data_IF_473007797203
#
_entry.id   IF_473007797203
#
_cell.length_a   1.000
_cell.length_b   1.000
_cell.length_c   1.000
_cell.angle_alpha   90.00
_cell.angle_beta   90.00
_cell.angle_gamma   90.00
#
_symmetry.space_group_name_H-M   'P 1'
#
loop_
_entity.id
_entity.type
_entity.pdbx_description
1 polymer ?
#
# COMPACT_ATOMS: atom_id res chain seq x y z
N UNK A 1 -20.25 -20.47 -18.82
CA UNK A 1 -20.07 -19.66 -17.68
C UNK A 1 -18.95 -20.61 -16.83
N UNK A 2 -17.54 -20.24 -17.10
CA UNK A 2 -16.82 -21.25 -16.15
C UNK A 2 -16.00 -20.71 -15.15
N UNK A 3 -15.69 -21.09 -14.02
CA UNK A 3 -15.22 -20.38 -12.82
C UNK A 3 -13.62 -20.06 -13.06
N UNK A 4 -12.52 -19.36 -12.65
CA UNK A 4 -11.60 -19.10 -12.90
C UNK A 4 -10.59 -20.32 -12.41
N UNK A 5 -11.01 -21.33 -11.58
CA UNK A 5 -10.40 -22.65 -11.71
C UNK A 5 -10.35 -23.56 -12.78
N UNK A 6 -10.79 -22.92 -13.86
CA UNK A 6 -10.39 -24.04 -14.58
C UNK A 6 -9.94 -23.60 -16.01
N UNK A 7 -8.69 -22.47 -15.62
CA UNK A 7 -7.80 -21.87 -16.49
C UNK A 7 -6.24 -22.08 -16.26
N UNK A 8 -6.41 -22.84 -15.14
CA UNK A 8 -5.25 -23.59 -14.36
C UNK A 8 -4.04 -24.42 -14.79
N UNK A 9 -4.87 -24.97 -15.52
CA UNK A 9 -3.73 -26.51 -16.00
C UNK A 9 -3.19 -26.41 -17.70
N UNK A 10 -1.96 -26.12 -18.14
CA UNK A 10 -1.57 -26.02 -19.14
C UNK A 10 -0.85 -27.34 -19.59
N UNK A 11 -1.84 -28.44 -20.81
CA UNK A 11 -1.41 -30.02 -21.22
C UNK A 11 0.55 -29.56 -21.52
N UNK A 12 1.01 -30.37 -21.22
CA UNK A 12 2.86 -30.08 -21.58
C UNK A 12 3.21 -31.03 -23.06
N UNK A 13 3.70 -30.12 -24.08
CA UNK A 13 4.12 -31.41 -25.84
C UNK A 13 5.30 -29.88 -25.84
N UNK A 14 6.36 -30.49 -26.95
CA UNK A 14 7.89 -30.49 -26.19
C UNK A 14 8.15 -29.48 -27.46
N UNK A 15 9.21 -29.92 -26.54
CA UNK A 15 11.29 -29.42 -27.31
C UNK A 15 11.20 -29.36 -28.74
N UNK A 16 12.10 -28.09 -29.19
CA UNK A 16 12.80 -28.14 -30.02
C UNK A 16 14.31 -26.99 -30.39
N UNK A 17 15.24 -27.40 -30.06
CA UNK A 17 16.87 -26.59 -30.13
C UNK A 17 17.20 -25.53 -30.92
N UNK A 18 18.07 -24.90 -31.07
CA UNK A 18 18.46 -23.62 -31.69
C UNK A 18 19.47 -23.99 -32.82
N UNK A 19 19.60 -22.52 -33.47
CA UNK A 19 20.41 -22.55 -34.43
C UNK A 19 20.30 -21.30 -35.01
N UNK A 20 21.46 -20.33 -35.79
CA UNK A 20 23.18 -20.31 -35.40
C UNK A 20 23.54 -18.97 -36.79
N UNK A 21 24.36 -18.25 -36.41
CA UNK A 21 25.21 -16.95 -36.95
C UNK A 21 24.32 -16.04 -37.98
N UNK A 22 25.53 -15.24 -38.10
CA UNK A 22 26.37 -14.33 -37.81
C UNK A 22 26.39 -12.74 -38.52
N UNK A 23 27.37 -12.20 -38.10
CA UNK A 23 27.69 -11.02 -38.78
C UNK A 23 28.61 -10.66 -40.00
N UNK A 24 28.95 -9.55 -40.38
CA UNK A 24 30.33 -9.00 -40.11
C UNK A 24 29.94 -7.39 -40.55
N UNK A 25 30.88 -6.57 -39.71
CA UNK A 25 31.65 -5.55 -39.79
C UNK A 25 31.55 -4.35 -40.93
N UNK A 26 32.12 -3.48 -41.15
CA UNK A 26 32.47 -2.03 -39.79
C UNK A 26 32.71 -0.86 -41.27
N UNK A 27 33.66 0.48 -40.64
CA UNK A 27 33.09 1.45 -39.80
C UNK A 27 32.70 2.93 -40.59
N UNK A 28 32.59 3.48 -39.80
CA UNK A 28 32.15 5.23 -39.71
C UNK A 28 31.98 5.62 -38.36
N UNK A 29 33.00 6.92 -37.56
CA UNK A 29 32.76 7.57 -36.55
C UNK A 29 31.93 9.05 -36.87
N UNK A 30 30.76 9.18 -36.08
CA UNK A 30 30.32 10.33 -35.90
C UNK A 30 30.07 10.67 -34.12
N UNK A 31 30.33 11.87 -33.36
CA UNK A 31 30.13 12.29 -32.08
C UNK A 31 28.96 12.28 -31.41
N UNK A 32 28.42 11.73 -30.57
CA UNK A 32 27.77 12.22 -29.71
C UNK A 32 26.53 13.07 -29.66
N UNK A 33 25.44 12.42 -29.52
CA UNK A 33 24.40 13.17 -28.77
C UNK A 33 23.96 11.81 -27.86
N UNK A 34 23.79 11.80 -26.50
CA UNK A 34 23.89 10.44 -26.05
C UNK A 34 22.15 11.14 -25.13
N UNK A 35 21.23 10.91 -25.78
CA UNK A 35 19.97 10.48 -25.37
C UNK A 35 19.84 9.17 -25.15
N UNK A 36 19.30 8.90 -23.29
CA UNK A 36 18.58 7.98 -22.89
C UNK A 36 17.31 8.70 -22.02
N UNK A 37 15.81 9.07 -22.75
CA UNK A 37 15.28 8.51 -21.84
C UNK A 37 14.53 7.23 -22.15
N UNK A 38 15.11 6.00 -21.03
CA UNK A 38 14.28 5.00 -20.93
C UNK A 38 12.73 5.76 -19.81
N UNK A 39 11.73 5.34 -20.64
CA UNK A 39 10.52 5.12 -19.98
C UNK A 39 10.79 4.69 -18.49
N UNK A 40 9.75 4.83 -17.49
CA UNK A 40 10.00 4.16 -16.21
C UNK A 40 9.84 2.95 -16.39
N UNK A 41 10.55 1.98 -16.67
CA UNK A 41 9.83 0.66 -16.69
C UNK A 41 8.98 0.79 -15.30
N UNK A 42 7.06 0.47 -16.01
CA UNK A 42 6.45 0.62 -14.70
C UNK A 42 6.91 -0.53 -14.32
N UNK A 43 7.49 -1.15 -13.35
CA UNK A 43 7.51 -2.43 -12.34
C UNK A 43 6.19 -2.52 -11.61
N UNK A 44 5.42 -3.27 -11.78
CA UNK A 44 4.14 -3.58 -11.11
C UNK A 44 5.06 -3.20 -9.02
N UNK A 45 4.12 -2.97 -8.27
CA UNK A 45 4.30 -3.56 -6.96
C UNK A 45 4.82 -4.93 -6.79
N UNK A 46 4.07 -5.67 -7.83
CA UNK A 46 3.63 -7.51 -7.76
C UNK A 46 5.26 -7.89 -7.84
N UNK A 47 6.13 -6.95 -8.71
CA UNK A 47 7.14 -7.25 -9.52
C UNK A 47 8.44 -6.94 -8.69
N UNK A 48 8.25 -6.23 -7.70
CA UNK A 48 9.34 -5.53 -6.61
C UNK A 48 10.40 -6.57 -6.18
N UNK A 49 11.77 -6.57 -5.99
CA UNK A 49 12.03 -7.41 -5.43
C UNK A 49 11.96 -7.01 -3.76
N UNK A 50 11.95 -8.57 -2.66
CA UNK A 50 11.79 -8.32 -1.67
C UNK A 50 9.91 -8.61 -0.58
N UNK A 51 9.36 -7.99 -1.80
CA UNK A 51 7.89 -8.23 -0.92
C UNK A 51 7.46 -10.11 -0.99
N UNK A 52 7.56 -10.55 0.03
CA UNK A 52 6.46 -11.60 0.25
C UNK A 52 4.96 -11.97 -0.18
N UNK A 53 5.19 -12.62 -0.96
CA UNK A 53 3.49 -13.09 -1.20
C UNK A 53 3.13 -14.46 -0.24
N UNK A 54 2.35 -14.06 0.45
CA UNK A 54 1.62 -14.84 1.77
C UNK A 54 -0.05 -14.83 1.66
N UNK A 55 -0.37 -16.23 2.66
CA UNK A 55 -1.84 -16.07 3.41
C UNK A 55 -1.40 -14.87 3.97
N UNK A 56 -2.50 -14.37 4.29
CA UNK A 56 -2.79 -13.25 5.22
C UNK A 56 -2.24 -13.70 6.98
N UNK A 57 -1.73 -12.81 7.30
CA UNK A 57 -1.54 -12.62 8.92
C UNK A 57 -2.10 -11.96 10.03
N UNK A 58 -3.10 -12.83 10.69
CA UNK A 58 -3.83 -12.06 11.74
C UNK A 58 -5.30 -11.43 10.83
N UNK A 59 -6.15 -10.45 11.94
CA UNK A 59 -7.31 -10.29 11.13
C UNK A 59 -7.44 -9.37 10.25
N UNK A 60 -8.26 -9.68 9.22
CA UNK A 60 -8.18 -8.45 7.69
C UNK A 60 -9.61 -7.80 8.31
N UNK A 61 -9.26 -6.54 8.80
CA UNK A 61 -10.12 -5.43 9.12
C UNK A 61 -10.64 -4.71 7.91
N UNK A 62 -9.23 -4.45 6.81
CA UNK A 62 -10.17 -3.60 5.73
C UNK A 62 -9.67 -4.61 4.28
N UNK A 63 -10.42 -5.62 3.97
CA UNK A 63 -10.44 -6.19 3.09
C UNK A 63 -10.70 -5.30 1.77
N UNK A 64 -10.68 -5.61 0.44
CA UNK A 64 -10.50 -4.75 -1.07
C UNK A 64 -12.28 -5.21 -0.85
N UNK A 65 -13.17 -4.01 -1.78
CA UNK A 65 -14.53 -4.61 -1.76
C UNK A 65 -14.45 -5.03 -3.12
N UNK A 66 -15.30 -5.99 -2.97
CA UNK A 66 -15.31 -7.23 -3.50
C UNK A 66 -16.88 -6.99 -4.92
N UNK A 67 -17.80 -6.27 -4.45
CA UNK A 67 -18.51 -5.98 -5.16
C UNK A 67 -18.57 -5.58 -6.82
N UNK A 68 -19.53 -6.08 -7.77
CA UNK A 68 -19.13 -6.02 -8.78
C UNK A 68 -20.68 -6.04 -9.27
N UNK A 69 -20.90 -5.02 -10.16
CA UNK A 69 -22.60 -4.80 -10.75
C UNK A 69 -21.51 -4.53 -12.61
N UNK A 70 -23.13 -4.64 -13.47
CA UNK A 70 -22.36 -4.56 -14.60
C UNK A 70 -21.61 -2.96 -14.93
N UNK A 71 -22.26 -2.23 -14.44
CA UNK A 71 -21.73 -0.68 -14.49
C UNK A 71 -20.83 -0.39 -14.09
N UNK A 72 -19.83 -1.30 -12.93
CA UNK A 72 -18.92 -1.10 -11.95
C UNK A 72 -17.61 -2.30 -12.93
N UNK A 73 -17.98 -3.08 -14.04
CA UNK A 73 -17.91 -3.93 -14.36
C UNK A 73 -16.69 -2.82 -15.71
N UNK A 74 -18.15 -2.10 -16.19
CA UNK A 74 -17.72 -1.14 -17.52
C UNK A 74 -16.66 -0.35 -17.15
N UNK A 75 -16.47 0.36 -15.82
CA UNK A 75 -16.08 1.19 -15.07
C UNK A 75 -14.34 0.52 -15.08
N UNK A 76 -14.14 -0.51 -14.54
CA UNK A 76 -12.55 -1.43 -14.32
C UNK A 76 -12.36 -1.68 -15.44
N UNK A 77 -13.18 -2.09 -16.81
CA UNK A 77 -12.32 -2.00 -18.16
C UNK A 77 -11.92 -0.47 -18.45
N UNK A 78 -12.63 0.45 -18.53
CA UNK A 78 -11.91 1.84 -18.65
C UNK A 78 -10.87 2.20 -17.89
N UNK A 79 -10.91 1.99 -16.73
CA UNK A 79 -9.70 2.90 -15.71
C UNK A 79 -8.64 1.30 -16.13
N UNK A 80 -8.92 0.38 -16.39
CA UNK A 80 -7.50 -0.70 -16.80
C UNK A 80 -7.07 -1.18 -15.29
N UNK A 81 -8.18 -1.36 -14.56
CA UNK A 81 -8.03 -1.64 -12.98
C UNK A 81 -7.62 -3.13 -13.05
N UNK A 82 -6.42 -3.81 -12.49
CA UNK A 82 -5.31 -4.48 -12.40
C UNK A 82 -4.72 -4.57 -10.46
N UNK A 83 -5.83 -5.57 -10.10
CA UNK A 83 -5.01 -5.82 -8.77
C UNK A 83 -3.39 -7.04 -8.60
N UNK A 84 -3.16 -6.37 -7.94
CA UNK A 84 -1.67 -6.66 -7.78
C UNK A 84 -1.95 -7.88 -7.14
N UNK A 85 -2.00 -9.10 -7.72
CA UNK A 85 -2.21 -10.54 -7.47
C UNK A 85 -1.83 -11.22 -6.42
N UNK A 86 -2.93 -11.00 -5.09
CA UNK A 86 -2.48 -11.61 -3.82
C UNK A 86 -2.21 -10.67 -3.14
N UNK A 87 -2.79 -11.36 -1.57
CA UNK A 87 -2.14 -10.35 -0.10
C UNK A 87 -0.39 -10.09 -0.29
N UNK A 88 0.07 -9.04 -0.22
CA UNK A 88 1.77 -8.73 -0.16
C UNK A 88 1.83 -8.36 1.05
N UNK A 89 2.68 -9.00 1.98
CA UNK A 89 3.43 -8.37 2.87
C UNK A 89 4.80 -7.30 2.73
N UNK A 90 4.53 -5.98 2.47
CA UNK A 90 5.99 -5.23 2.47
C UNK A 90 6.55 -5.59 3.95
N UNK A 91 7.81 -6.35 4.07
CA UNK A 91 8.59 -6.02 5.15
C UNK A 91 8.76 -4.31 5.34
N UNK A 92 8.00 -4.22 6.46
CA UNK A 92 8.57 -2.57 7.02
C UNK A 92 9.82 -2.76 8.17
N UNK A 93 10.60 -2.49 7.43
CA UNK A 93 11.48 -2.11 8.37
C UNK A 93 12.25 -1.12 9.20
N UNK A 94 11.02 -0.44 10.11
CA UNK A 94 11.54 1.13 10.25
C UNK A 94 12.76 1.11 10.80
N UNK A 95 13.02 2.71 9.82
CA UNK A 95 14.40 3.14 10.24
C UNK A 95 14.24 4.08 11.49
N UNK A 96 13.19 3.99 12.06
CA UNK A 96 12.84 4.60 13.53
C UNK A 96 11.74 4.18 14.37
N UNK A 97 11.97 3.91 15.71
CA UNK A 97 11.41 2.98 16.50
C UNK A 97 9.57 3.71 16.52
N UNK A 98 9.33 5.23 15.61
CA UNK A 98 8.33 5.40 16.04
C UNK A 98 7.30 4.96 15.33
N UNK A 99 6.78 3.98 14.42
CA UNK A 99 6.06 3.09 13.98
C UNK A 99 5.67 1.95 14.78
N UNK A 100 6.93 1.01 15.22
CA UNK A 100 6.52 0.52 16.33
C UNK A 100 5.63 1.11 17.85
N UNK A 101 6.46 2.08 18.24
CA UNK A 101 6.20 2.73 19.64
C UNK A 101 4.37 2.93 19.08
N UNK A 102 4.15 3.65 18.21
CA UNK A 102 2.45 3.89 17.44
C UNK A 102 1.56 2.58 17.13
N UNK A 103 2.04 1.73 16.75
CA UNK A 103 1.11 0.84 16.37
C UNK A 103 1.47 -0.97 16.85
N UNK A 104 2.28 -0.99 17.55
CA UNK A 104 2.59 -2.30 18.09
C UNK A 104 3.18 -3.31 16.96
N UNK A 105 3.60 -2.85 15.73
CA UNK A 105 3.96 -4.06 14.39
C UNK A 105 5.31 -3.35 13.99
N UNK A 106 5.94 -4.61 13.63
CA UNK A 106 7.05 -4.13 12.82
C UNK A 106 6.45 -4.00 11.10
N UNK A 107 5.95 -4.67 11.05
CA UNK A 107 5.66 -4.84 9.31
C UNK A 107 3.91 -4.54 8.84
N UNK A 108 3.87 -4.49 7.37
CA UNK A 108 2.85 -3.67 7.12
C UNK A 108 2.24 -4.86 5.97
N UNK A 109 0.94 -5.30 5.77
CA UNK A 109 0.69 -6.16 5.48
C UNK A 109 -0.62 -5.42 4.63
N UNK A 110 -0.04 -5.22 2.86
CA UNK A 110 -1.02 -4.69 2.44
C UNK A 110 -1.74 -5.69 1.10
N UNK A 111 -2.82 -4.77 0.45
CA UNK A 111 -2.99 -5.23 -0.20
C UNK A 111 -3.13 -3.89 -1.37
N UNK A 112 -3.15 -4.06 -2.96
CA UNK A 112 -2.83 -3.25 -3.50
C UNK A 112 -3.95 -3.64 -5.09
N UNK A 113 -3.60 -2.24 -6.03
CA UNK A 113 -4.31 -2.15 -7.12
C UNK A 113 -3.79 -1.36 -7.93
N UNK A 114 -3.02 -1.48 -8.94
CA UNK A 114 -3.31 -0.14 -9.95
C UNK A 114 -4.33 0.22 -10.75
N UNK A 115 -4.44 1.27 -11.10
CA UNK A 115 -5.69 1.44 -12.72
C UNK A 115 -4.79 3.06 -13.30
N UNK A 116 -5.49 2.98 -14.86
CA UNK A 116 -5.13 3.71 -15.77
C UNK A 116 -5.73 5.20 -15.93
N UNK A 117 -5.61 6.08 -15.53
CA UNK A 117 -6.51 7.03 -15.70
C UNK A 117 -6.70 7.56 -17.33
N UNK A 118 -7.53 7.20 -17.89
CA UNK A 118 -8.29 7.62 -19.73
C UNK A 118 -7.78 9.47 -19.85
N UNK A 119 -7.87 9.71 -18.91
CA UNK A 119 -7.33 11.36 -18.61
C UNK A 119 -6.36 11.66 -19.13
N UNK A 120 -5.41 11.06 -18.26
CA UNK A 120 -3.75 11.54 -18.42
C UNK A 120 -2.78 10.62 -18.87
N UNK A 121 -3.10 9.18 -19.11
CA UNK A 121 -2.67 7.85 -19.28
C UNK A 121 -1.79 7.40 -18.13
N UNK A 122 -1.96 8.20 -16.87
CA UNK A 122 -0.77 7.85 -15.78
C UNK A 122 -1.48 6.55 -15.15
N UNK A 123 -0.42 5.90 -14.90
CA UNK A 123 -0.64 4.61 -13.94
C UNK A 123 -0.86 4.95 -12.67
N UNK A 124 -2.05 4.92 -11.88
CA UNK A 124 -1.31 4.87 -10.24
C UNK A 124 -2.07 3.67 -9.66
N UNK A 125 -0.77 3.69 -8.75
CA UNK A 125 -0.93 2.84 -7.53
C UNK A 125 -1.39 3.22 -6.27
N UNK A 126 -2.69 2.46 -5.85
CA UNK A 126 -3.65 2.44 -4.73
C UNK A 126 -3.03 1.20 -3.91
N UNK A 127 -2.50 1.16 -2.34
CA UNK A 127 -2.05 0.28 -1.55
C UNK A 127 -2.64 0.89 -0.03
N UNK A 128 -3.10 -0.42 1.02
CA UNK A 128 -3.20 0.08 1.95
C UNK A 128 -2.83 -1.48 2.69
N UNK A 129 -2.73 -0.61 4.37
CA UNK A 129 -2.54 -1.99 5.38
C UNK A 129 -4.24 -2.15 5.33
N UNK A 130 -4.16 -3.86 5.33
CA UNK A 130 -5.78 -4.39 5.43
C UNK A 130 -6.15 -4.95 7.28
N UNK A 131 -4.84 -4.61 8.05
CA UNK A 131 -4.67 -4.95 9.45
C UNK A 131 -5.35 -3.64 10.26
N UNK A 132 -4.59 -2.61 9.70
CA UNK A 132 -4.79 -1.24 10.74
C UNK A 132 -5.27 -0.26 9.96
N UNK A 133 -5.99 -0.63 9.01
CA UNK A 133 -6.18 0.70 7.87
C UNK A 133 -5.67 1.44 7.05
N UNK A 134 -4.12 1.37 7.32
CA UNK A 134 -3.44 2.46 7.03
C UNK A 134 -3.12 3.03 5.45
N UNK A 135 -3.48 3.71 4.75
CA UNK A 135 -3.72 4.04 3.24
C UNK A 135 -2.74 4.81 2.60
N UNK A 136 -2.24 4.23 1.91
CA UNK A 136 -0.73 4.96 1.31
C UNK A 136 -1.53 6.28 0.52
N UNK A 137 -1.03 7.40 0.93
CA UNK A 137 -1.62 8.91 0.36
C UNK A 137 -1.16 9.35 -0.82
N UNK A 138 -0.12 9.34 -1.14
CA UNK A 138 0.38 9.48 -2.51
C UNK A 138 0.04 8.83 -3.55
N UNK A 139 -0.45 7.84 -3.68
CA UNK A 139 -1.74 6.82 -4.70
C UNK A 139 -3.25 8.15 -4.97
N UNK A 140 -3.63 8.58 -3.62
CA UNK A 140 -4.71 9.28 -3.65
C UNK A 140 -4.51 10.48 -4.07
N UNK A 141 -3.11 11.64 -3.98
CA UNK A 141 -3.06 12.55 -4.25
C UNK A 141 -2.96 12.42 -5.60
N UNK A 142 -2.02 11.45 -5.94
CA UNK A 142 -1.79 11.49 -7.85
C UNK A 142 -3.07 11.37 -8.53
N UNK A 143 -3.86 11.29 -7.96
CA UNK A 143 -5.63 11.31 -8.56
C UNK A 143 -6.04 12.23 -9.12
N UNK A 144 -5.50 13.76 -8.34
CA UNK A 144 -5.78 14.98 -8.91
C UNK A 144 -4.12 15.73 -9.75
N UNK A 145 -4.80 16.12 -10.98
CA UNK A 145 -3.38 16.40 -11.65
C UNK A 145 -2.86 17.86 -10.91
N UNK A 146 -3.22 18.35 -10.39
CA UNK A 146 -2.42 19.55 -10.45
C UNK A 146 -1.68 19.65 -9.38
N UNK A 147 -1.57 18.70 -8.45
CA UNK A 147 -0.63 18.48 -6.92
C UNK A 147 0.35 18.13 -6.75
N UNK A 148 1.63 18.93 -6.75
CA UNK A 148 3.07 18.56 -6.41
C UNK A 148 3.65 17.64 -4.99
N UNK A 149 4.62 17.40 -5.15
CA UNK A 149 5.35 16.60 -4.06
C UNK A 149 5.23 16.83 -2.58
N UNK A 150 5.14 18.09 -2.43
CA UNK A 150 5.00 18.89 -0.70
C UNK A 150 3.41 18.85 -0.37
N UNK A 151 2.57 18.49 -0.90
CA UNK A 151 0.96 18.12 -0.69
C UNK A 151 1.05 17.73 0.34
N UNK A 152 1.44 16.78 0.98
CA UNK A 152 0.60 15.67 1.96
C UNK A 152 0.86 16.10 3.28
N UNK A 153 2.12 17.04 3.32
CA UNK A 153 2.51 17.60 4.31
C UNK A 153 1.62 18.70 4.26
N UNK A 154 1.33 19.63 3.72
CA UNK A 154 0.61 20.52 3.84
C UNK A 154 -1.17 20.54 4.10
N UNK A 155 -1.69 18.91 3.71
CA UNK A 155 -3.28 18.58 4.01
C UNK A 155 -2.79 18.14 5.73
N UNK A 156 -1.63 17.15 5.94
CA UNK A 156 -1.48 16.66 7.38
C UNK A 156 -1.30 18.45 8.61
N UNK A 157 -0.58 19.08 7.79
CA UNK A 157 -0.65 20.62 9.19
C UNK A 157 -1.67 21.46 8.83
N UNK A 158 -2.67 21.21 8.08
CA UNK A 158 -3.93 22.39 7.74
C UNK A 158 -4.97 21.19 8.57
N UNK A 159 -5.00 20.39 8.84
CA UNK A 159 -5.62 19.40 10.01
C UNK A 159 -5.19 18.56 11.40
N UNK A 160 -5.57 19.42 12.07
CA UNK A 160 -5.08 19.08 13.51
C UNK A 160 -5.16 17.69 13.87
N UNK A 161 -4.12 17.04 14.74
CA UNK A 161 -4.38 15.65 14.79
C UNK A 161 -4.09 14.73 13.76
N UNK A 162 -4.10 15.02 12.76
CA UNK A 162 -4.22 14.33 11.42
C UNK A 162 -2.85 13.16 11.34
N UNK A 163 -1.39 14.38 11.90
CA UNK A 163 -0.16 13.55 12.16
C UNK A 163 -0.49 12.37 12.92
N UNK A 164 -0.86 12.51 14.34
CA UNK A 164 -0.98 11.70 14.47
C UNK A 164 -1.62 10.10 14.76
N UNK A 165 -2.55 10.42 13.58
CA UNK A 165 -3.08 9.50 12.97
C UNK A 165 -2.41 9.03 11.50
N UNK A 166 -1.12 9.45 11.43
CA UNK A 166 -0.31 9.22 10.51
C UNK A 166 1.04 8.88 10.40
N UNK A 167 1.74 7.86 9.35
CA UNK A 167 3.01 6.92 9.34
C UNK A 167 3.64 7.34 8.15
N UNK A 168 4.95 7.52 8.65
CA UNK A 168 5.95 8.14 7.55
C UNK A 168 6.80 6.58 7.18
N UNK A 169 6.68 6.19 6.19
CA UNK A 169 7.11 5.05 6.14
C UNK A 169 8.40 5.00 5.05
N UNK A 170 9.64 4.95 5.47
CA UNK A 170 10.74 4.71 4.88
C UNK A 170 11.96 3.93 4.76
N UNK A 171 12.23 3.70 3.55
CA UNK A 171 13.28 2.12 3.27
C UNK A 171 12.25 1.05 2.81
N UNK A 172 13.23 -0.23 1.87
CA UNK A 172 12.36 -1.20 1.78
C UNK A 172 11.76 -0.95 0.24
N UNK A 173 10.87 -1.35 -0.50
CA UNK A 173 10.07 -1.08 -1.56
C UNK A 173 9.85 0.28 -1.73
N UNK A 174 10.39 0.89 -2.65
CA UNK A 174 9.96 2.28 -3.45
C UNK A 174 8.97 2.60 -3.36
N UNK A 175 8.26 1.81 -4.22
CA UNK A 175 6.45 1.78 -4.33
C UNK A 175 5.59 2.21 -2.81
N UNK A 176 6.10 1.39 -2.38
CA UNK A 176 5.74 1.43 -0.64
C UNK A 176 6.03 2.46 0.17
N UNK A 177 7.23 3.64 -0.46
CA UNK A 177 7.36 4.69 0.86
C UNK A 177 6.42 5.46 0.62
N UNK A 178 6.20 6.30 1.72
CA UNK A 178 5.54 7.93 1.87
C UNK A 178 4.70 8.34 2.72
N UNK A 179 3.86 9.08 2.75
CA UNK A 179 2.68 9.07 4.18
C UNK A 179 1.65 7.79 4.11
N UNK A 180 1.20 7.81 4.79
CA UNK A 180 -0.04 6.78 5.48
C UNK A 180 -0.98 7.28 6.60
N UNK A 181 -2.03 7.39 6.17
CA UNK A 181 -3.24 7.82 7.05
C UNK A 181 -4.00 6.82 7.04
N UNK A 182 -4.62 6.98 8.31
CA UNK A 182 -5.97 5.99 8.58
C UNK A 182 -6.85 6.19 7.26
N UNK A 183 -7.84 4.82 7.03
CA UNK A 183 -8.31 4.59 6.18
C UNK A 183 -9.93 5.58 6.01
N UNK A 184 -10.66 6.14 7.09
CA UNK A 184 -11.54 7.12 6.99
C UNK A 184 -11.01 8.46 6.81
N UNK A 185 -9.71 9.11 7.27
CA UNK A 185 -9.05 10.03 6.90
C UNK A 185 -9.00 10.10 5.32
N UNK A 186 -8.40 9.13 4.84
CA UNK A 186 -8.23 9.13 3.41
C UNK A 186 -9.35 9.06 2.66
N UNK A 187 -10.01 8.16 3.06
CA UNK A 187 -11.68 8.63 1.89
C UNK A 187 -12.06 9.75 2.27
N UNK A 188 -12.17 10.68 3.30
CA UNK A 188 -12.74 11.85 3.66
C UNK A 188 -11.74 12.73 3.03
N UNK A 189 -10.40 12.69 2.46
CA UNK A 189 -9.99 13.49 1.81
C UNK A 189 -10.14 13.25 -0.01
N UNK A 190 -10.18 12.01 0.08
CA UNK A 190 -10.67 11.56 -1.59
C UNK A 190 -11.81 12.01 -1.96
N UNK A 191 -12.91 12.44 -0.81
CA UNK A 191 -13.76 12.86 -1.44
C UNK A 191 -14.12 14.41 -1.58
N UNK A 192 -12.98 15.10 -1.73
CA UNK A 192 -13.32 16.04 -1.54
C UNK A 192 -12.32 16.57 -2.88
N UNK A 193 -11.61 15.76 -3.47
CA UNK A 193 -10.63 16.15 -4.90
C UNK A 193 -10.86 14.51 -5.93
N UNK A 194 -11.10 13.72 -5.74
CA UNK A 194 -10.96 12.30 -6.67
C UNK A 194 -12.43 11.99 -7.74
N UNK A 195 -13.14 13.01 -7.55
CA UNK A 195 -14.18 13.30 -8.66
C UNK A 195 -14.15 13.00 -9.75
N UNK A 196 -13.20 12.73 -10.56
CA UNK A 196 -12.93 12.37 -12.27
C UNK A 196 -12.83 11.06 -11.77
N UNK A 197 -11.78 10.41 -10.97
CA UNK A 197 -11.81 8.86 -10.53
C UNK A 197 -12.39 8.23 -9.69
N UNK A 198 -13.29 8.73 -9.47
CA UNK A 198 -13.62 8.02 -7.96
C UNK A 198 -14.38 6.91 -8.38
N UNK A 199 -15.22 6.49 -9.13
CA UNK A 199 -15.78 4.83 -9.15
C UNK A 199 -13.99 3.95 -9.37
N UNK A 200 -12.77 4.65 -9.79
CA UNK A 200 -11.41 3.45 -9.83
C UNK A 200 -10.94 3.01 -8.47
N UNK A 201 -11.76 4.29 -7.17
CA UNK A 201 -11.15 4.34 -5.71
C UNK A 201 -12.51 3.27 -5.64
N UNK A 202 -13.43 2.59 -5.81
CA UNK A 202 -14.65 1.73 -5.42
C UNK A 202 -13.92 0.12 -4.88
N UNK A 203 -12.55 -0.17 -5.06
CA UNK A 203 -12.22 -1.36 -4.75
C UNK A 203 -11.46 -1.24 -3.19
N UNK A 204 -11.15 0.22 -2.70
CA UNK A 204 -10.71 0.45 -1.75
C UNK A 204 -11.97 1.30 -0.72
N UNK A 205 -12.33 2.08 -0.85
CA UNK A 205 -13.89 2.71 -0.20
C UNK A 205 -14.87 2.26 -0.34
N UNK A 206 -15.44 1.74 -1.26
CA UNK A 206 -16.60 0.78 -1.63
C UNK A 206 -17.15 1.19 -2.26
N UNK A 207 -18.24 0.69 -2.68
CA UNK A 207 -19.19 1.12 -3.66
C UNK A 207 -20.62 2.29 -3.85
N UNK A 208 -20.04 3.16 -2.77
CA UNK A 208 -20.89 4.36 -2.37
C UNK A 208 -19.66 5.65 -2.38
N UNK A 209 -18.72 5.46 -2.36
CA UNK A 209 -17.91 6.08 -2.54
C UNK A 209 -18.12 7.31 -3.68
N UNK A 210 -18.44 6.67 -4.91
CA UNK A 210 -18.82 7.99 -5.71
C UNK A 210 -19.70 8.72 -6.09
N UNK A 211 -20.72 8.56 -5.11
CA UNK A 211 -22.29 9.36 -4.74
C UNK A 211 -21.47 9.70 -3.52
N UNK A 212 -20.48 9.88 -2.74
CA UNK A 212 -20.11 11.06 -1.65
C UNK A 212 -19.58 12.10 -2.10
N UNK A 213 -18.56 11.76 -3.25
CA UNK A 213 -17.76 12.22 -3.78
C UNK A 213 -18.49 14.03 -4.37
N UNK A 214 -17.62 15.07 -3.89
CA UNK A 214 -17.80 16.45 -4.33
C UNK A 214 -17.58 16.47 -5.55
N UNK A 215 -18.89 17.42 -6.33
CA UNK A 215 -18.29 17.47 -8.08
C UNK A 215 -17.58 19.05 -8.05
N UNK A 216 -16.59 18.99 -9.32
CA UNK A 216 -15.92 19.92 -9.37
C UNK A 216 -16.44 21.58 -8.78
N UNK A 217 -17.43 21.54 -9.18
CA UNK A 217 -18.55 23.23 -8.91
C UNK A 217 -18.97 23.31 -7.50
N UNK A 218 -18.82 22.13 -6.72
CA UNK A 218 -19.24 21.91 -5.15
C UNK A 218 -18.05 23.01 -4.92
N UNK A 219 -18.34 24.26 -3.23
CA UNK A 219 -17.40 25.16 -3.07
C UNK A 219 -16.19 24.28 -2.17
N UNK A 220 -16.71 23.26 -1.76
CA UNK A 220 -15.76 22.42 -0.62
C UNK A 220 -14.69 21.74 -1.61
N UNK A 221 -14.77 21.25 -3.09
CA UNK A 221 -13.85 20.81 -3.96
C UNK A 221 -12.99 21.50 -3.71
N UNK A 222 -11.89 20.35 -3.96
CA UNK A 222 -10.44 20.28 -3.86
C UNK A 222 -9.54 21.39 -1.93
N UNK A 223 -10.69 20.99 -1.42
CA UNK A 223 -10.45 22.15 -0.16
C UNK A 223 -9.30 20.36 0.39
N UNK A 224 -8.98 20.71 1.73
CA UNK A 224 -7.92 19.51 1.99
C UNK A 224 -8.43 19.60 3.71
N UNK A 225 -9.32 19.87 3.73
CA UNK A 225 -10.06 20.18 5.27
C UNK A 225 -10.84 19.09 5.58
N UNK A 226 -10.50 18.36 6.69
CA UNK A 226 -11.53 17.02 6.91
C UNK A 226 -12.44 17.73 8.21
N UNK A 227 -13.44 17.03 8.41
CA UNK A 227 -14.49 17.01 9.92
C UNK A 227 -13.13 16.50 11.03
N UNK A 228 -12.90 17.18 12.06
CA UNK A 228 -12.21 16.89 13.38
C UNK A 228 -12.30 15.81 13.87
N UNK A 229 -14.16 15.49 13.83
CA UNK A 229 -14.55 14.11 14.43
C UNK A 229 -14.12 12.77 13.72
N UNK A 230 -14.00 12.89 12.42
CA UNK A 230 -13.15 11.75 11.70
C UNK A 230 -11.84 11.61 12.57
N UNK A 231 -11.29 12.48 12.34
CA UNK A 231 -9.78 12.29 13.10
C UNK A 231 -9.73 11.81 14.74
N UNK A 232 -10.46 12.35 15.57
CA UNK A 232 -10.79 12.45 16.76
C UNK A 232 -10.93 10.48 16.63
N UNK A 233 -12.20 9.87 15.64
CA UNK A 233 -12.35 8.22 16.16
C UNK A 233 -11.39 7.85 15.18
N UNK A 234 -10.54 8.32 14.16
CA UNK A 234 -9.22 7.56 13.81
C UNK A 234 -8.13 7.33 14.68
N UNK A 235 -8.29 8.23 16.05
CA UNK A 235 -7.29 8.13 16.73
C UNK A 235 -7.94 6.80 17.95
N UNK A 236 -8.27 7.50 18.30
CA UNK A 236 -9.51 5.83 19.07
C UNK A 236 -9.15 4.89 18.68
N UNK A 237 -9.30 4.44 16.94
CA UNK A 237 -9.04 3.42 16.30
C UNK A 237 -7.47 3.00 16.54
N UNK A 238 -6.80 3.94 16.32
CA UNK A 238 -5.61 3.67 15.96
C UNK A 238 -4.92 3.16 17.33
N UNK A 239 -5.28 3.46 18.72
CA UNK A 239 -4.96 3.32 19.89
C UNK A 239 -5.95 1.72 20.08
N UNK A 240 -7.05 0.88 19.63
CA UNK A 240 -7.36 0.01 19.74
C UNK A 240 -6.44 -0.86 19.00
N UNK A 241 -6.28 -0.61 17.54
CA UNK A 241 -5.15 -1.59 16.61
C UNK A 241 -4.18 -2.10 17.69
N UNK A 242 -3.34 -0.93 17.89
CA UNK A 242 -1.78 -0.68 19.35
C UNK A 242 -2.36 -1.88 20.19
N UNK A 243 -3.53 -1.80 21.02
CA UNK A 243 -3.42 -2.32 21.86
C UNK A 243 -3.99 -3.75 21.83
N UNK A 244 -4.34 -4.13 20.67
CA UNK A 244 -4.79 -5.34 19.95
C UNK A 244 -3.56 -6.09 19.49
N UNK A 245 -2.74 -5.21 18.73
CA UNK A 245 -1.52 -6.18 18.29
C UNK A 245 0.02 -6.16 19.56
N UNK A 246 0.18 -5.17 20.30
CA UNK A 246 0.79 -5.46 22.00
C UNK A 246 0.16 -6.43 22.78
N UNK A 247 -1.36 -7.02 22.46
CA UNK A 247 -1.81 -8.10 23.09
C UNK A 247 -1.80 -9.08 22.47
N UNK A 248 -1.64 -9.46 21.48
CA UNK A 248 -1.05 -10.59 20.52
C UNK A 248 0.57 -10.55 20.64
N UNK A 249 1.24 -9.74 20.55
CA UNK A 249 2.65 -9.90 20.94
C UNK A 249 3.61 -10.50 21.90
N UNK A 250 2.39 -10.96 23.29
CA UNK A 250 2.59 -11.09 24.72
C UNK A 250 3.46 -12.80 24.04
N UNK A 251 4.84 -12.87 24.70
CA UNK A 251 5.44 -14.40 24.65
C UNK A 251 4.60 -15.14 25.29
N UNK A 252 3.99 -16.72 25.12
CA UNK A 252 3.66 -17.70 26.13
C UNK A 252 3.88 -17.29 27.34
N UNK A 253 2.75 -18.00 28.09
CA UNK A 253 2.60 -17.66 29.54
C UNK A 253 4.09 -18.25 30.17
N UNK A 254 4.64 -17.47 31.32
CA UNK A 254 5.84 -17.75 31.81
C UNK A 254 6.21 -19.34 32.49
N UNK A 255 6.89 -20.12 32.28
CA UNK A 255 7.25 -21.57 33.00
C UNK A 255 6.34 -21.60 34.25
N UNK A 256 5.32 -22.60 34.32
CA UNK A 256 5.06 -22.51 35.79
C UNK A 256 6.33 -22.98 36.39
N UNK A 257 6.11 -22.52 37.85
CA UNK A 257 6.96 -22.53 39.01
C UNK A 257 7.45 -24.12 39.16
N UNK A 258 7.35 -24.99 38.48
CA UNK A 258 7.57 -26.27 38.98
C UNK A 258 8.25 -27.08 37.92
N UNK A 259 9.34 -26.40 37.01
CA UNK A 259 10.59 -26.74 36.56
C UNK A 259 11.82 -26.43 36.54
N UNK A 260 12.66 -27.42 37.96
CA UNK A 260 13.73 -26.97 37.62
C UNK A 260 14.46 -26.85 36.41
N UNK A 261 15.43 -25.77 36.08
CA UNK A 261 16.06 -25.81 35.18
C UNK A 261 17.18 -24.76 35.17
N UNK A 262 18.14 -24.64 35.65
CA UNK A 262 19.29 -23.86 36.75
C UNK A 262 20.20 -23.33 35.09
N UNK A 263 19.78 -23.14 33.95
CA UNK A 263 20.78 -22.50 33.27
C UNK A 263 20.33 -21.24 32.02
N UNK A 264 19.25 -20.95 32.47
CA UNK A 264 18.44 -19.37 31.91
C UNK A 264 18.84 -18.09 32.36
N UNK A 265 19.49 -18.55 33.95
CA UNK A 265 19.50 -16.78 34.43
C UNK A 265 20.95 -16.43 33.82
N UNK A 266 22.16 -17.29 33.59
CA UNK A 266 23.13 -16.75 32.91
C UNK A 266 22.88 -16.32 31.02
N UNK A 267 21.97 -16.18 30.89
CA UNK A 267 21.99 -15.13 29.23
C UNK A 267 21.36 -13.75 30.16
N UNK A 268 20.22 -13.87 30.44
CA UNK A 268 19.81 -12.58 30.81
C UNK A 268 20.55 -11.75 31.75
N UNK A 269 21.44 -12.00 32.54
CA UNK A 269 22.62 -11.01 32.53
C UNK A 269 23.48 -10.45 32.27
N UNK A 270 23.81 -11.10 31.10
CA UNK A 270 25.14 -10.83 30.23
C UNK A 270 24.64 -9.64 29.17
N UNK A 271 23.10 -10.02 29.09
CA UNK A 271 22.87 -8.68 28.24
C UNK A 271 22.59 -7.19 28.68
N UNK A 272 22.19 -7.55 29.89
CA UNK A 272 22.14 -6.15 31.27
C UNK A 272 23.13 -5.47 31.67
N UNK A 273 24.70 -6.13 31.28
CA UNK A 273 25.59 -5.17 31.84
C UNK A 273 26.37 -4.79 30.96
N UNK A 274 26.03 -4.61 29.47
CA UNK A 274 26.52 -4.34 28.12
C UNK A 274 25.84 -2.87 27.98
N UNK A 275 25.07 -2.46 28.60
CA UNK A 275 24.90 -1.11 28.82
C UNK A 275 24.23 -0.43 29.87
N UNK A 276 25.41 -0.28 31.20
CA UNK A 276 25.52 0.31 32.23
C UNK A 276 26.44 1.42 31.92
#
# INVERSE_FOLDING_TARGET
MLPISALLNPVPEPSRTPSSRMAPLNPTSTVEAVVPKPAPAQCMISDAPGLKSGSPQGPINYPPCEYYDEGLSEIYAKYEIRFTSRTRRIPYKPTKPDFYERTGRNEVDIYGYEFKDPTDGQVKLIIWDYTNGLVRTTGIFKCHKSWGKTLPARVLNKNRGLRDVSHKLTGGVIESQGYYMSFECAKAIAKKFCWNVRYALTPIFGPDFPAECLPPDHPGYGSWEIDQHIIREAAEEAQAHRRAALAHARPYPSPSPDGDDDDDIRYVKRVLLLYS
#
